data_IF_012059263563
#
_entry.id   IF_012059263563
#
_cell.length_a   1.000
_cell.length_b   1.000
_cell.length_c   1.000
_cell.angle_alpha   90.00
_cell.angle_beta   90.00
_cell.angle_gamma   90.00
#
_symmetry.space_group_name_H-M   'P 1'
#
loop_
_entity.id
_entity.type
_entity.pdbx_description
1 polymer ?
#
# COMPACT_ATOMS: atom_id res chain seq x y z
N UNK A 1 -6.91 20.62 -17.70
CA UNK A 1 -7.28 18.77 -16.95
C UNK A 1 -7.40 17.98 -18.06
N UNK A 2 -6.39 17.80 -18.28
CA UNK A 2 -6.87 16.90 -19.91
C UNK A 2 -6.86 15.32 -19.57
N UNK A 3 -7.77 14.82 -19.66
CA UNK A 3 -8.01 13.22 -19.55
C UNK A 3 -7.77 12.25 -20.39
N UNK A 4 -6.66 11.84 -20.08
CA UNK A 4 -5.87 10.41 -20.93
C UNK A 4 -7.25 9.33 -21.45
N UNK A 5 -6.46 8.98 -22.37
CA UNK A 5 -7.48 7.42 -22.82
C UNK A 5 -6.32 6.27 -22.06
N UNK A 6 -7.19 5.49 -21.30
CA UNK A 6 -7.08 4.42 -20.39
C UNK A 6 -5.86 3.47 -21.36
N UNK A 7 -4.63 3.52 -20.65
CA UNK A 7 -3.57 2.68 -21.83
C UNK A 7 -3.87 1.26 -21.77
N UNK A 8 -4.79 0.72 -20.68
CA UNK A 8 -5.21 -1.13 -20.83
C UNK A 8 -5.68 -1.67 -22.15
N UNK A 9 -4.63 -2.47 -22.57
CA UNK A 9 -4.51 -3.43 -23.57
C UNK A 9 -5.62 -4.48 -23.69
N UNK A 10 -6.96 -4.62 -24.09
CA UNK A 10 -7.74 -5.82 -23.47
C UNK A 10 -7.02 -7.13 -24.33
N UNK A 11 -7.88 -8.13 -24.15
CA UNK A 11 -7.24 -9.73 -24.10
C UNK A 11 -7.16 -10.03 -25.93
N UNK A 12 -7.99 -9.08 -26.61
CA UNK A 12 -8.28 -8.64 -28.14
C UNK A 12 -7.79 -7.69 -28.71
N UNK A 13 -6.58 -7.35 -27.96
CA UNK A 13 -5.39 -6.09 -28.38
C UNK A 13 -6.11 -4.85 -28.85
N UNK A 14 -6.99 -4.61 -28.74
CA UNK A 14 -7.55 -3.28 -28.69
C UNK A 14 -7.15 -2.61 -27.15
N UNK A 15 -7.33 -1.64 -27.55
CA UNK A 15 -6.88 -0.19 -26.35
C UNK A 15 -8.06 0.04 -25.67
N UNK A 16 -8.01 0.25 -24.34
CA UNK A 16 -9.26 0.86 -23.48
C UNK A 16 -9.57 2.11 -23.76
N UNK A 17 -10.49 2.48 -25.02
CA UNK A 17 -10.78 4.14 -25.27
C UNK A 17 -11.66 4.87 -23.93
N UNK A 18 -12.10 4.47 -22.68
CA UNK A 18 -12.36 4.77 -21.61
C UNK A 18 -11.16 6.49 -21.21
N UNK A 19 -12.22 7.52 -21.10
CA UNK A 19 -11.19 8.67 -20.66
C UNK A 19 -11.08 8.66 -18.86
N UNK A 20 -9.30 8.75 -18.82
CA UNK A 20 -9.44 8.32 -17.28
C UNK A 20 -8.49 9.49 -16.69
N UNK A 21 -8.36 9.70 -15.77
CA UNK A 21 -7.42 10.98 -14.78
C UNK A 21 -6.32 10.01 -14.32
N UNK A 22 -5.83 8.93 -14.56
CA UNK A 22 -5.18 7.92 -13.77
C UNK A 22 -3.93 7.21 -14.43
N UNK A 23 -3.07 7.81 -15.40
CA UNK A 23 -2.07 6.50 -15.34
C UNK A 23 -2.36 5.45 -15.47
N UNK A 24 -2.65 4.94 -14.17
CA UNK A 24 -2.92 3.11 -14.09
C UNK A 24 -4.13 2.49 -14.93
N UNK A 25 -4.82 3.27 -15.56
CA UNK A 25 -6.01 2.95 -16.14
C UNK A 25 -7.60 3.44 -15.94
N UNK A 26 -8.45 3.38 -15.68
CA UNK A 26 -9.76 3.49 -16.14
C UNK A 26 -9.99 2.87 -14.82
N UNK A 27 -11.00 3.22 -13.81
CA UNK A 27 -11.72 3.00 -12.42
C UNK A 27 -12.17 1.30 -12.90
N UNK A 28 -12.72 0.61 -14.09
CA UNK A 28 -13.04 -0.76 -14.10
C UNK A 28 -11.45 -1.41 -13.89
N UNK A 29 -10.34 -0.86 -14.77
CA UNK A 29 -8.96 -1.42 -14.71
C UNK A 29 -8.57 -1.38 -13.45
N UNK A 30 -8.42 -0.53 -12.89
CA UNK A 30 -7.93 -0.11 -11.28
C UNK A 30 -8.69 -1.19 -10.36
N UNK A 31 -10.26 -1.55 -10.30
CA UNK A 31 -10.91 -2.58 -9.55
C UNK A 31 -10.22 -3.69 -9.95
N UNK A 32 -10.37 -3.62 -11.10
CA UNK A 32 -9.56 -5.39 -11.48
C UNK A 32 -8.28 -5.71 -10.87
N UNK A 33 -7.65 -4.51 -11.06
CA UNK A 33 -5.95 -4.38 -10.50
C UNK A 33 -6.19 -4.54 -9.07
N UNK A 34 -7.17 -4.23 -8.34
CA UNK A 34 -7.06 -4.29 -6.62
C UNK A 34 -7.66 -5.50 -6.17
N UNK A 35 -8.13 -6.32 -7.43
CA UNK A 35 -8.95 -7.47 -7.34
C UNK A 35 -7.72 -8.51 -7.63
N UNK A 36 -6.74 -7.92 -8.49
CA UNK A 36 -5.54 -9.28 -8.62
C UNK A 36 -4.30 -8.85 -7.65
N UNK A 37 -4.38 -7.75 -7.07
CA UNK A 37 -2.98 -7.41 -5.99
C UNK A 37 -3.00 -8.94 -5.25
N UNK A 38 -1.67 -9.35 -5.53
CA UNK A 38 -1.69 -10.26 -4.36
C UNK A 38 -1.81 -10.06 -2.74
N UNK A 39 -2.47 -10.91 -2.08
CA UNK A 39 -3.17 -10.70 -0.92
C UNK A 39 -2.16 -10.90 -0.03
N UNK A 40 -1.28 -10.35 0.68
CA UNK A 40 -0.87 -10.80 2.00
C UNK A 40 -1.26 -11.80 3.18
N UNK A 41 -1.73 -12.68 3.96
CA UNK A 41 -1.82 -13.09 5.01
C UNK A 41 -1.78 -12.21 6.08
N UNK A 42 -2.79 -12.01 6.87
CA UNK A 42 -2.50 -10.78 7.87
C UNK A 42 -1.57 -11.60 9.01
N UNK A 43 -0.88 -11.07 9.97
CA UNK A 43 -0.44 -12.23 10.67
C UNK A 43 -0.54 -12.42 12.20
N UNK A 44 -2.61 -12.08 12.49
CA UNK A 44 -2.87 -12.23 13.35
C UNK A 44 -3.96 -13.63 12.78
N UNK A 45 -4.96 -12.69 11.98
CA UNK A 45 -5.82 -14.13 12.04
C UNK A 45 -6.01 -14.63 10.54
N UNK A 46 -4.84 -14.50 9.98
CA UNK A 46 -4.52 -14.82 8.55
C UNK A 46 -5.39 -14.68 7.26
N UNK A 47 -6.38 -13.58 7.67
CA UNK A 47 -6.93 -12.95 6.42
C UNK A 47 -6.19 -12.59 5.38
N UNK A 48 -6.82 -12.53 4.22
CA UNK A 48 -5.82 -12.01 2.89
C UNK A 48 -6.14 -11.04 3.14
N UNK A 49 -5.24 -9.97 3.13
CA UNK A 49 -4.87 -8.21 3.32
C UNK A 49 -4.03 -7.78 2.31
N UNK A 50 -4.44 -6.47 1.55
CA UNK A 50 -4.47 -5.01 1.04
C UNK A 50 -2.87 -4.49 1.38
N UNK A 51 -3.14 -5.02 2.74
CA UNK A 51 -2.16 -3.70 4.08
C UNK A 51 -0.66 -4.03 3.84
N UNK A 52 0.44 -2.69 3.61
CA UNK A 52 1.55 -2.88 3.46
C UNK A 52 1.93 -3.36 4.92
N UNK A 53 1.18 -3.43 5.72
CA UNK A 53 1.48 -3.61 7.38
C UNK A 53 1.51 -4.96 7.62
N UNK A 54 0.86 -5.51 7.09
CA UNK A 54 0.91 -7.41 6.77
C UNK A 54 -0.58 -7.32 7.56
N UNK A 55 -1.14 -6.44 8.28
CA UNK A 55 -1.88 -6.85 9.51
C UNK A 55 -3.37 -6.22 8.65
N UNK A 56 -4.69 -6.67 8.99
CA UNK A 56 -5.80 -6.22 8.33
C UNK A 56 -6.16 -4.99 9.22
N UNK A 57 -7.33 -4.37 8.35
CA UNK A 57 -7.93 -2.98 9.11
C UNK A 57 -7.95 -3.38 10.98
N UNK A 58 -8.93 -4.46 11.48
CA UNK A 58 -8.95 -4.73 12.31
C UNK A 58 -7.92 -4.89 13.27
N UNK A 59 -6.78 -5.20 12.99
CA UNK A 59 -5.43 -5.31 13.66
C UNK A 59 -4.58 -4.89 13.63
N UNK A 60 -4.40 -3.43 12.42
CA UNK A 60 -3.57 -2.97 12.06
C UNK A 60 -3.50 -1.94 13.55
N UNK A 61 -4.18 -1.07 14.23
CA UNK A 61 -4.41 -0.37 14.92
C UNK A 61 -3.69 -0.84 16.26
N UNK A 62 -3.49 -2.22 16.46
CA UNK A 62 -2.68 -2.80 17.49
C UNK A 62 -1.10 -2.78 17.46
N UNK A 63 -0.72 -3.28 15.99
CA UNK A 63 0.09 -2.91 15.10
C UNK A 63 0.82 -1.31 15.65
N UNK A 64 0.40 -0.86 15.17
CA UNK A 64 0.68 0.95 15.38
C UNK A 64 0.51 1.08 16.75
N UNK A 65 0.29 0.32 17.64
CA UNK A 65 -0.13 0.74 19.33
C UNK A 65 0.88 0.64 19.54
N UNK A 66 1.71 -0.75 19.10
CA UNK A 66 2.64 -1.67 19.80
C UNK A 66 3.99 -0.71 19.37
N UNK A 67 4.00 -0.39 18.11
CA UNK A 67 5.22 -0.31 17.37
C UNK A 67 5.51 1.41 18.38
N UNK A 68 4.34 1.92 18.47
CA UNK A 68 4.83 3.58 18.82
C UNK A 68 4.73 2.96 20.83
N UNK A 69 4.40 2.46 20.90
CA UNK A 69 4.79 1.95 22.76
C UNK A 69 6.77 1.29 22.30
N UNK A 70 6.82 0.39 21.71
CA UNK A 70 7.82 0.25 21.55
C UNK A 70 9.34 0.96 21.06
N UNK A 71 8.58 2.22 20.21
CA UNK A 71 9.66 3.41 19.78
C UNK A 71 9.85 4.33 20.92
N UNK A 72 8.80 4.71 21.85
CA UNK A 72 9.34 5.64 22.98
C UNK A 72 10.42 4.33 24.07
N UNK A 73 10.03 3.25 23.51
CA UNK A 73 11.66 2.54 24.92
C UNK A 73 12.74 2.61 24.10
N UNK A 74 12.53 2.76 22.93
CA UNK A 74 13.97 2.64 22.22
C UNK A 74 14.24 1.22 21.86
N UNK A 75 13.37 0.38 21.42
CA UNK A 75 13.64 -0.71 21.53
C UNK A 75 13.21 -1.34 19.83
N UNK A 76 12.72 -0.21 18.92
CA UNK A 76 12.44 -0.34 17.34
C UNK A 76 13.75 0.86 17.16
N UNK A 77 14.40 0.29 16.52
CA UNK A 77 15.05 1.25 15.65
C UNK A 77 14.81 1.15 14.31
N UNK A 78 14.41 2.16 13.88
CA UNK A 78 13.67 2.40 12.61
C UNK A 78 15.15 2.20 11.48
N UNK A 79 14.70 1.50 10.79
CA UNK A 79 15.60 0.64 9.38
C UNK A 79 15.86 2.12 8.76
N UNK A 80 15.32 2.94 8.51
CA UNK A 80 15.64 4.09 8.25
C UNK A 80 16.32 5.86 9.01
N UNK A 81 16.69 5.37 10.07
CA UNK A 81 17.52 6.50 10.87
C UNK A 81 18.76 6.50 10.09
N UNK A 82 19.14 8.02 10.27
CA UNK A 82 20.29 8.01 9.97
C UNK A 82 20.90 8.09 10.68
N UNK A 83 22.17 7.48 10.83
CA UNK A 83 23.27 7.14 11.68
C UNK A 83 23.97 8.78 12.00
N UNK A 84 23.41 9.46 13.20
CA UNK A 84 24.11 10.63 13.73
C UNK A 84 24.13 11.89 13.33
N UNK A 85 23.30 12.35 14.70
CA UNK A 85 24.25 13.72 15.10
C UNK A 85 23.40 13.94 16.56
N UNK A 86 24.33 13.54 17.85
CA UNK A 86 24.30 14.13 19.12
C UNK A 86 24.66 15.51 18.58
N UNK A 87 23.31 15.83 18.93
CA UNK A 87 23.62 17.25 19.41
C UNK A 87 24.28 17.47 20.82
N UNK A 88 25.14 17.84 21.28
CA UNK A 88 25.91 18.03 22.23
C UNK A 88 25.71 19.20 22.64
N UNK A 89 24.58 20.16 23.32
CA UNK A 89 24.99 20.98 24.62
C UNK A 89 23.26 20.69 25.20
#
# INVERSE_FOLDING_TARGET
>A
MDRAICPHIKRDGSVCENKCWRPTGCYKHWSLHEKNIEKIPCGVCKKPTISITEYCPKHSARFHSLNYRMRQKGLIQDPDRPIGLQSNR
#
